data_IF_082414350630
#
_entry.id   IF_082414350630
#
_cell.length_a   1.000
_cell.length_b   1.000
_cell.length_c   1.000
_cell.angle_alpha   90.00
_cell.angle_beta   90.00
_cell.angle_gamma   90.00
#
_symmetry.space_group_name_H-M   'P 1'
#
loop_
_entity.id
_entity.type
_entity.pdbx_description
1 polymer ?
#
# COMPACT_ATOMS: atom_id res chain seq x y z
N UNK A 1 -31.44 -14.19 -47.59
CA UNK A 1 -31.05 -12.92 -47.49
C UNK A 1 -31.05 -12.97 -45.54
N UNK A 2 -29.71 -13.34 -44.65
CA UNK A 2 -29.59 -13.56 -43.64
C UNK A 2 -30.62 -12.83 -42.05
N UNK A 3 -30.70 -13.30 -41.42
CA UNK A 3 -31.14 -12.42 -40.16
C UNK A 3 -29.74 -11.70 -39.15
N UNK A 4 -30.09 -10.55 -39.01
CA UNK A 4 -29.52 -9.94 -38.39
C UNK A 4 -29.64 -9.52 -36.51
N UNK A 5 -29.15 -10.39 -35.71
CA UNK A 5 -29.32 -9.55 -34.12
C UNK A 5 -28.72 -8.95 -34.21
N UNK A 6 -29.32 -7.82 -32.65
CA UNK A 6 -28.70 -6.76 -32.01
C UNK A 6 -27.40 -7.14 -31.42
N UNK A 7 -26.41 -6.39 -31.63
CA UNK A 7 -25.19 -6.31 -30.38
C UNK A 7 -25.04 -5.83 -29.26
N UNK A 8 -25.59 -6.68 -28.69
CA UNK A 8 -25.61 -6.01 -26.69
C UNK A 8 -24.50 -5.73 -26.21
N UNK A 9 -24.41 -4.21 -25.58
CA UNK A 9 -23.54 -3.22 -25.14
C UNK A 9 -22.92 -4.18 -24.15
N UNK A 10 -21.88 -3.59 -23.76
CA UNK A 10 -20.82 -4.14 -22.29
C UNK A 10 -20.63 -5.38 -21.34
N UNK A 11 -19.38 -5.60 -20.85
CA UNK A 11 -19.29 -5.09 -19.29
C UNK A 11 -18.01 -4.72 -19.32
N UNK A 12 -18.08 -3.47 -19.23
CA UNK A 12 -16.61 -2.99 -18.41
C UNK A 12 -17.36 -2.51 -17.06
N UNK A 13 -18.19 -2.47 -16.70
CA UNK A 13 -18.72 -1.97 -15.29
C UNK A 13 -18.35 -3.51 -13.88
N UNK A 14 -18.11 -4.12 -14.31
CA UNK A 14 -18.14 -5.36 -13.29
C UNK A 14 -16.63 -5.04 -12.29
N UNK A 15 -15.43 -4.54 -13.03
CA UNK A 15 -14.29 -4.56 -12.55
C UNK A 15 -14.05 -3.60 -11.46
N UNK A 16 -14.61 -2.51 -11.50
CA UNK A 16 -14.45 -2.08 -10.33
C UNK A 16 -15.24 -1.89 -9.20
N UNK A 17 -16.41 -2.70 -9.38
CA UNK A 17 -17.37 -2.90 -8.17
C UNK A 17 -16.49 -4.17 -6.95
N UNK A 18 -15.81 -5.06 -7.68
CA UNK A 18 -15.19 -5.92 -7.07
C UNK A 18 -14.02 -5.21 -5.99
N UNK A 19 -13.33 -4.32 -6.73
CA UNK A 19 -12.44 -3.86 -5.76
C UNK A 19 -13.00 -2.70 -4.97
N UNK A 20 -13.97 -1.76 -4.94
CA UNK A 20 -14.92 -1.23 -3.64
C UNK A 20 -15.13 -2.26 -2.81
N UNK A 21 -15.73 -3.41 -2.88
CA UNK A 21 -15.94 -4.50 -1.88
C UNK A 21 -14.75 -4.90 -1.54
N UNK A 22 -13.56 -5.11 -2.04
CA UNK A 22 -12.35 -5.69 -0.63
C UNK A 22 -11.97 -4.56 -0.22
N UNK A 23 -12.03 -3.82 -0.63
CA UNK A 23 -11.59 -2.17 0.68
C UNK A 23 -12.79 -1.94 1.84
N UNK A 24 -13.93 -2.26 1.33
CA UNK A 24 -15.11 -2.33 1.68
C UNK A 24 -14.86 -3.35 2.94
N UNK A 25 -14.51 -4.37 2.82
CA UNK A 25 -14.40 -5.58 3.37
C UNK A 25 -13.56 -5.62 4.56
N UNK A 26 -12.33 -4.90 4.13
CA UNK A 26 -11.54 -4.39 5.12
C UNK A 26 -11.67 -3.69 6.01
N UNK A 27 -12.20 -2.38 5.74
CA UNK A 27 -12.91 -1.36 6.89
C UNK A 27 -14.45 -1.54 7.52
N UNK A 28 -15.08 -2.79 7.00
CA UNK A 28 -16.31 -3.04 7.14
C UNK A 28 -16.76 -4.41 7.85
N UNK A 29 -16.20 -4.96 8.87
CA UNK A 29 -16.23 -5.35 10.04
C UNK A 29 -16.01 -4.92 11.09
N UNK A 30 -17.84 -4.28 11.75
CA UNK A 30 -18.11 -4.01 12.78
C UNK A 30 -18.53 -4.58 13.70
N UNK A 31 -17.47 -5.99 13.32
CA UNK A 31 -18.13 -7.17 15.25
C UNK A 31 -16.62 -7.37 15.98
N UNK A 32 -16.31 -6.84 16.90
CA UNK A 32 -16.00 -6.94 18.02
C UNK A 32 -14.59 -8.13 17.91
N UNK A 33 -13.79 -7.40 18.04
CA UNK A 33 -12.27 -7.77 18.46
C UNK A 33 -11.60 -6.82 19.23
N UNK A 34 -11.95 -6.28 20.01
CA UNK A 34 -10.76 -5.52 21.49
C UNK A 34 -10.78 -7.00 21.69
N UNK A 35 -9.34 -6.86 20.89
CA UNK A 35 -8.64 -8.05 21.48
C UNK A 35 -6.84 -7.41 21.36
N UNK A 36 -6.27 -7.11 22.11
CA UNK A 36 -5.00 -7.54 22.30
C UNK A 36 -4.40 -9.24 21.48
N UNK A 37 -4.33 -9.07 21.14
CA UNK A 37 -3.58 -10.23 20.31
C UNK A 37 -2.00 -10.15 20.63
N UNK A 38 -1.88 -10.77 21.72
CA UNK A 38 -0.51 -11.07 21.86
C UNK A 38 0.21 -11.79 20.81
N UNK A 39 1.96 -10.84 20.72
CA UNK A 39 2.46 -11.81 19.93
C UNK A 39 2.71 -13.21 19.72
N UNK A 40 3.03 -12.71 18.15
CA UNK A 40 3.73 -13.82 17.83
C UNK A 40 5.61 -13.44 17.40
N UNK A 41 5.88 -13.29 17.75
CA UNK A 41 7.17 -12.42 17.20
C UNK A 41 8.25 -13.68 16.48
N UNK A 42 7.49 -13.57 15.01
CA UNK A 42 8.39 -14.66 14.21
C UNK A 42 9.46 -13.12 13.33
N UNK A 43 10.36 -13.06 13.94
CA UNK A 43 11.99 -12.49 13.64
C UNK A 43 12.12 -13.38 12.10
N UNK A 44 11.55 -12.76 10.37
CA UNK A 44 11.27 -12.65 9.58
C UNK A 44 13.06 -11.62 9.59
N UNK A 45 13.85 -12.23 8.86
CA UNK A 45 14.56 -11.29 7.79
C UNK A 45 14.78 -10.87 6.74
N UNK A 46 13.71 -10.58 6.50
CA UNK A 46 12.56 -10.16 5.53
C UNK A 46 12.38 -8.24 5.44
N UNK A 47 13.33 -7.27 5.49
CA UNK A 47 13.27 -5.66 5.42
C UNK A 47 14.56 -5.54 4.33
N UNK A 48 14.14 -5.39 3.55
CA UNK A 48 15.34 -4.12 2.95
C UNK A 48 14.82 -2.95 3.65
N UNK A 49 16.16 -2.33 3.87
CA UNK A 49 15.86 -1.42 4.96
C UNK A 49 15.74 0.12 3.74
N UNK A 50 14.29 0.67 3.64
CA UNK A 50 14.00 1.64 2.77
C UNK A 50 14.86 3.06 3.65
N UNK A 51 16.11 3.42 2.74
CA UNK A 51 17.03 4.45 3.09
C UNK A 51 16.44 5.86 4.02
N UNK A 52 17.13 6.29 4.85
CA UNK A 52 16.68 7.57 5.72
C UNK A 52 17.46 8.30 4.67
N UNK A 53 16.84 9.70 4.12
CA UNK A 53 17.82 11.02 3.49
C UNK A 53 19.44 11.59 4.28
N UNK A 54 20.09 10.84 3.38
CA UNK A 54 21.52 11.28 3.98
C UNK A 54 22.08 12.21 2.46
N UNK A 55 22.10 13.52 2.98
CA UNK A 55 22.10 14.64 1.61
C UNK A 55 23.28 14.60 1.81
N UNK A 56 24.02 14.52 0.18
CA UNK A 56 25.49 14.87 -0.14
C UNK A 56 25.45 14.89 -1.68
N UNK A 57 26.27 15.41 -2.40
CA UNK A 57 25.82 15.75 -3.45
C UNK A 57 27.28 15.19 -4.31
N UNK A 58 26.61 13.66 -4.98
CA UNK A 58 27.51 12.68 -5.69
C UNK A 58 27.55 11.47 -5.48
N UNK A 59 26.55 10.59 -4.91
CA UNK A 59 26.24 9.61 -4.37
C UNK A 59 25.50 9.27 -5.23
N UNK A 60 25.88 7.95 -6.20
CA UNK A 60 24.91 7.30 -6.76
C UNK A 60 23.26 7.28 -6.76
N UNK A 61 22.09 7.80 -7.10
CA UNK A 61 20.61 7.35 -7.21
C UNK A 61 20.51 6.19 -6.35
N UNK A 62 19.87 6.27 -5.18
CA UNK A 62 19.64 4.95 -4.39
C UNK A 62 18.50 4.25 -5.01
N UNK A 63 18.67 3.27 -5.44
CA UNK A 63 17.57 2.56 -6.13
C UNK A 63 16.20 2.88 -5.57
N UNK A 64 15.90 2.94 -4.48
CA UNK A 64 14.75 3.30 -3.80
C UNK A 64 14.66 5.01 -4.52
N UNK A 65 15.27 5.83 -4.96
CA UNK A 65 14.79 6.90 -4.97
C UNK A 65 14.55 7.10 -6.77
N UNK A 66 15.27 6.20 -7.33
CA UNK A 66 15.15 6.59 -8.77
C UNK A 66 14.37 5.43 -9.25
N UNK A 67 13.31 4.69 -8.42
CA UNK A 67 12.31 3.68 -8.66
C UNK A 67 11.08 4.50 -8.03
N UNK A 68 11.30 5.69 -7.34
CA UNK A 68 10.30 6.50 -7.08
C UNK A 68 9.91 7.43 -8.04
N UNK A 69 11.23 8.02 -8.52
CA UNK A 69 11.22 8.90 -9.64
C UNK A 69 10.22 8.28 -10.46
N UNK A 70 10.78 7.16 -10.97
CA UNK A 70 9.74 6.42 -12.12
C UNK A 70 8.73 6.42 -11.85
N UNK A 71 7.94 5.67 -11.00
CA UNK A 71 6.69 6.32 -10.76
C UNK A 71 5.30 7.35 -10.58
N UNK A 72 6.26 8.44 -10.08
CA UNK A 72 5.72 10.03 -9.81
C UNK A 72 6.16 10.74 -11.30
N UNK A 73 7.08 10.00 -12.02
CA UNK A 73 7.39 10.86 -13.30
C UNK A 73 6.19 9.87 -14.63
N UNK A 74 6.23 8.97 -13.91
CA UNK A 74 5.00 8.08 -14.69
C UNK A 74 4.11 8.99 -15.65
N UNK A 75 3.74 8.66 -17.14
CA UNK A 75 2.80 9.45 -17.52
C UNK A 75 2.01 9.26 -17.28
N UNK A 76 1.33 7.75 -16.80
CA UNK A 76 -0.10 6.73 -16.60
C UNK A 76 0.04 6.93 -15.00
N UNK A 77 0.74 7.99 -14.04
CA UNK A 77 0.71 8.06 -12.55
C UNK A 77 -1.11 8.45 -12.15
N UNK A 78 -1.05 7.55 -11.37
CA UNK A 78 -2.73 7.71 -10.39
C UNK A 78 -2.16 8.18 -8.83
N UNK A 79 -2.47 9.06 -8.57
CA UNK A 79 -2.06 9.98 -6.94
C UNK A 79 -3.38 9.64 -6.21
N UNK A 80 -4.01 8.87 -5.26
CA UNK A 80 -4.52 8.82 -4.37
C UNK A 80 -3.94 9.69 -2.97
N UNK A 81 -4.48 10.13 -2.33
CA UNK A 81 -4.31 10.82 -0.85
C UNK A 81 -5.23 10.38 0.31
N UNK A 82 -4.98 10.06 1.34
CA UNK A 82 -5.96 9.88 2.23
C UNK A 82 -5.31 10.28 3.25
N UNK A 83 -6.02 10.44 5.10
CA UNK A 83 -5.95 10.64 5.57
C UNK A 83 -5.40 9.58 6.66
N UNK A 84 -4.47 9.51 7.59
CA UNK A 84 -3.76 8.14 8.33
C UNK A 84 -4.75 8.66 9.52
N UNK A 85 -5.04 7.09 9.85
CA UNK A 85 -5.82 7.26 11.45
C UNK A 85 -4.67 7.52 12.40
N UNK A 86 -4.59 8.00 13.20
CA UNK A 86 -3.94 9.20 14.22
C UNK A 86 -3.50 10.24 13.79
N UNK A 87 -3.37 11.06 12.62
CA UNK A 87 -2.74 12.17 12.41
C UNK A 87 -2.45 12.19 11.11
N UNK A 88 -1.98 13.11 9.89
CA UNK A 88 -1.21 12.97 8.86
C UNK A 88 -1.92 12.61 7.90
N UNK A 89 -1.22 12.33 6.66
CA UNK A 89 -1.73 12.01 5.13
C UNK A 89 -0.71 10.76 4.44
N UNK A 90 -1.36 10.26 4.01
CA UNK A 90 -0.61 8.84 2.89
C UNK A 90 -1.41 9.53 1.31
N UNK A 91 0.14 9.42 0.88
CA UNK A 91 0.08 9.62 -0.48
C UNK A 91 0.28 7.93 -1.26
N UNK A 92 -0.31 7.78 -2.25
CA UNK A 92 -0.30 6.57 -2.89
C UNK A 92 0.11 6.98 -4.51
N UNK A 93 0.98 6.30 -5.13
CA UNK A 93 0.89 6.82 -6.32
C UNK A 93 1.10 5.25 -7.18
N UNK A 94 0.16 5.02 -8.13
CA UNK A 94 0.25 4.08 -8.51
C UNK A 94 0.85 4.20 -10.40
N UNK A 95 1.60 3.33 -11.16
CA UNK A 95 1.91 3.08 -12.25
C UNK A 95 1.64 1.72 -12.55
N UNK A 96 0.62 1.77 -13.55
CA UNK A 96 0.37 0.44 -14.63
C UNK A 96 1.73 0.28 -15.31
N UNK A 97 2.03 1.14 -15.95
CA UNK A 97 3.29 0.71 -17.08
C UNK A 97 4.66 0.54 -16.31
N UNK A 98 4.50 1.01 -15.29
CA UNK A 98 6.02 0.48 -14.41
C UNK A 98 5.96 -0.29 -13.17
N UNK A 99 4.71 -1.12 -13.64
CA UNK A 99 4.20 -1.91 -12.63
C UNK A 99 5.00 -1.68 -11.22
N UNK A 100 4.54 -0.60 -10.76
CA UNK A 100 5.17 -0.24 -9.62
C UNK A 100 4.04 1.12 -8.22
N UNK A 101 4.03 0.79 -7.22
CA UNK A 101 3.45 1.52 -6.41
C UNK A 101 4.80 2.44 -5.70
N UNK A 102 4.27 3.63 -5.36
CA UNK A 102 5.23 4.56 -4.16
C UNK A 102 4.04 4.86 -2.94
N UNK A 103 4.41 5.06 -1.70
CA UNK A 103 3.92 5.34 -0.76
C UNK A 103 4.93 6.64 -0.48
N UNK A 104 3.86 7.51 0.15
CA UNK A 104 4.43 8.85 0.63
C UNK A 104 3.68 9.16 1.79
N UNK A 105 4.14 9.15 3.07
CA UNK A 105 3.72 9.37 4.39
C UNK A 105 4.36 11.06 5.04
N UNK A 106 3.11 12.05 5.28
CA UNK A 106 3.70 13.31 5.61
C UNK A 106 2.93 12.89 7.29
N UNK A 107 3.42 13.92 8.11
CA UNK A 107 2.63 14.23 9.40
C UNK A 107 2.04 12.84 10.54
N UNK A 108 2.32 11.98 10.01
CA UNK A 108 1.63 10.72 10.91
C UNK A 108 2.56 11.24 12.08
N UNK A 109 1.14 10.37 13.16
CA UNK A 109 1.40 10.24 14.44
C UNK A 109 2.51 9.70 14.99
N UNK A 110 3.76 9.75 15.55
CA UNK A 110 5.28 8.95 15.42
C UNK A 110 4.74 7.31 16.15
N UNK A 111 5.19 6.40 15.52
CA UNK A 111 5.12 5.46 15.90
C UNK A 111 5.69 5.03 17.01
N UNK A 112 5.22 4.36 18.21
CA UNK A 112 5.70 3.20 19.52
C UNK A 112 6.77 2.78 18.75
N UNK A 113 7.84 2.65 20.51
CA UNK A 113 9.15 1.82 20.29
C UNK A 113 8.87 0.45 19.70
N UNK A 114 9.34 0.09 19.03
CA UNK A 114 9.57 -1.69 17.88
C UNK A 114 8.87 -1.88 17.31
N UNK A 115 7.91 -0.03 16.63
CA UNK A 115 6.93 -0.74 15.57
C UNK A 115 7.36 0.00 14.29
N UNK A 116 6.56 -0.05 12.97
CA UNK A 116 6.75 -0.10 11.84
C UNK A 116 5.59 0.19 11.24
N UNK A 117 5.78 0.16 10.34
CA UNK A 117 4.70 0.80 9.10
C UNK A 117 4.76 -0.53 8.34
N UNK A 118 3.63 -1.60 7.33
CA UNK A 118 3.97 -2.49 6.80
C UNK A 118 2.85 -2.15 5.61
N UNK A 119 3.60 -2.17 4.47
CA UNK A 119 2.20 -1.90 3.28
C UNK A 119 2.06 -3.44 2.22
N UNK A 120 0.60 -3.51 2.08
CA UNK A 120 0.08 -4.85 1.88
C UNK A 120 -0.57 -4.83 0.53
N UNK A 121 -0.45 -5.52 -0.61
CA UNK A 121 -1.40 -5.64 -1.69
C UNK A 121 -2.42 -6.85 -1.35
N UNK A 122 -3.52 -6.23 -1.28
CA UNK A 122 -4.57 -7.03 -0.67
C UNK A 122 -5.71 -7.14 -2.08
N UNK A 123 -5.14 -8.49 -2.93
CA UNK A 123 -5.74 -9.16 -3.99
C UNK A 123 -7.60 -10.20 -3.39
N UNK A 124 -7.33 -10.97 -4.74
CA UNK A 124 -8.59 -12.04 -3.90
C UNK A 124 -8.14 -13.10 -3.15
N UNK A 125 -6.56 -13.14 -2.89
CA UNK A 125 -5.96 -14.05 -2.29
C UNK A 125 -5.67 -13.77 -1.11
N UNK A 126 -6.02 -12.48 -0.30
CA UNK A 126 -5.91 -11.82 0.83
C UNK A 126 -4.30 -10.74 0.98
N UNK A 127 -3.91 -10.70 2.09
CA UNK A 127 -3.26 -9.64 2.17
C UNK A 127 -1.65 -10.11 1.77
N UNK A 128 -1.07 -9.57 0.93
CA UNK A 128 0.96 -10.17 0.86
C UNK A 128 1.49 -9.08 0.95
N UNK A 129 2.61 -9.50 1.69
CA UNK A 129 3.59 -8.31 2.29
C UNK A 129 4.07 -7.50 1.40
N UNK A 130 4.01 -6.05 0.94
CA UNK A 130 4.48 -5.05 0.03
C UNK A 130 5.68 -4.35 0.47
N UNK A 131 6.49 -4.91 1.81
CA UNK A 131 7.54 -4.12 2.34
C UNK A 131 7.31 -2.96 3.55
N UNK A 132 8.38 -3.20 4.48
CA UNK A 132 8.54 -2.27 5.67
C UNK A 132 8.45 -0.58 5.46
N UNK A 133 8.45 0.16 6.19
CA UNK A 133 9.02 1.33 6.88
C UNK A 133 8.69 1.96 7.71
N UNK A 134 10.35 2.40 8.30
CA UNK A 134 10.14 2.97 9.20
C UNK A 134 10.03 4.31 9.22
N UNK A 135 9.14 4.60 10.31
CA UNK A 135 8.60 6.27 9.70
C UNK A 135 9.30 6.91 11.12
N UNK A 136 10.19 7.50 11.20
CA UNK A 136 10.88 8.62 11.98
C UNK A 136 10.15 9.94 11.77
N UNK A 137 9.91 10.45 13.09
CA UNK A 137 9.52 12.08 13.07
C UNK A 137 8.27 11.76 11.99
N UNK A 138 7.22 10.86 12.22
CA UNK A 138 5.99 11.11 10.96
C UNK A 138 6.09 10.77 9.96
N UNK A 139 7.10 11.21 9.26
CA UNK A 139 7.26 11.61 7.72
C UNK A 139 8.17 10.30 7.14
N UNK A 140 8.15 9.64 5.66
CA UNK A 140 8.83 8.40 4.95
C UNK A 140 8.04 8.51 3.66
N UNK A 141 9.15 8.04 2.63
CA UNK A 141 8.76 7.58 1.63
C UNK A 141 9.27 6.05 1.43
N UNK A 142 8.26 5.23 0.67
CA UNK A 142 9.07 3.74 0.27
C UNK A 142 8.30 3.79 -1.31
N UNK A 143 9.11 2.48 -1.84
CA UNK A 143 8.37 1.69 -3.00
C UNK A 143 8.29 0.51 -2.72
N UNK A 144 6.79 0.06 -2.97
CA UNK A 144 6.62 -1.38 -2.86
C UNK A 144 6.85 -2.19 -3.41
N UNK A 145 7.01 -3.32 -2.92
CA UNK A 145 7.52 -4.61 -3.75
C UNK A 145 6.71 -5.42 -4.48
N UNK A 146 6.95 -6.25 -5.63
CA UNK A 146 5.99 -6.86 -6.02
C UNK A 146 5.35 -6.20 -7.18
N UNK A 147 4.50 -6.32 -7.80
CA UNK A 147 3.65 -5.77 -8.71
C UNK A 147 1.61 -5.89 -8.02
N UNK A 148 1.61 -4.63 -8.38
CA UNK A 148 -0.38 -5.00 -8.23
C UNK A 148 -1.13 -4.94 -9.47
N UNK A 149 -2.21 -5.90 -9.24
CA UNK A 149 -3.68 -5.88 -10.05
C UNK A 149 -3.98 -4.82 -10.10
N UNK A 150 -4.53 -4.10 -11.51
CA UNK A 150 -5.84 -3.47 -11.07
C UNK A 150 -6.82 -3.57 -10.77
N UNK A 151 -7.43 -3.15 -9.37
CA UNK A 151 -8.44 -3.26 -8.75
C UNK A 151 -8.09 -3.99 -7.06
N UNK A 152 -6.99 -4.07 -6.79
CA UNK A 152 -6.20 -4.74 -5.60
C UNK A 152 -5.91 -3.12 -4.41
N UNK A 153 -5.56 -3.93 -3.71
CA UNK A 153 -5.89 -2.53 -2.46
C UNK A 153 -4.75 -2.22 -1.47
N UNK A 154 -3.68 -1.13 -1.88
CA UNK A 154 -2.80 -0.63 -1.10
C UNK A 154 -3.65 -0.60 -0.06
N UNK A 155 -2.97 -1.50 1.57
CA UNK A 155 -2.98 -1.29 2.64
C UNK A 155 -1.71 -0.81 3.75
N UNK A 156 -1.89 0.02 4.45
CA UNK A 156 -0.78 0.52 5.27
C UNK A 156 -1.70 -0.08 7.02
N UNK A 157 -0.33 -0.76 7.24
CA UNK A 157 -0.69 -1.06 9.13
C UNK A 157 0.49 -0.97 9.91
N UNK A 158 0.37 -0.77 11.30
CA UNK A 158 1.27 -0.72 12.08
C UNK A 158 2.02 -2.12 12.81
N UNK A 159 2.85 -2.18 12.30
CA UNK A 159 3.32 -3.94 12.59
C UNK A 159 4.78 -3.70 13.75
N UNK A 160 5.29 -4.77 14.26
CA UNK A 160 6.14 -5.09 15.26
C UNK A 160 7.60 -4.65 13.93
N UNK A 161 8.57 -4.43 14.92
CA UNK A 161 9.78 -4.84 13.96
C UNK A 161 10.15 -5.45 13.18
N UNK A 162 10.48 -5.81 12.21
CA UNK A 162 10.58 -6.48 11.06
C UNK A 162 9.52 -7.04 10.16
N UNK A 163 8.07 -7.13 10.55
CA UNK A 163 7.22 -6.73 10.45
C UNK A 163 6.36 -8.15 10.34
N UNK A 164 5.74 -8.83 9.63
CA UNK A 164 4.46 -9.58 10.16
C UNK A 164 4.26 -10.53 8.65
N UNK A 165 4.08 -11.68 9.08
CA UNK A 165 3.51 -12.44 7.56
C UNK A 165 2.47 -11.92 6.87
N UNK A 166 0.79 -11.48 8.79
CA UNK A 166 -0.14 -11.32 8.12
C UNK A 166 -0.43 -9.99 8.78
N UNK A 167 -1.41 -8.75 8.80
CA UNK A 167 -1.81 -8.19 9.09
C UNK A 167 -2.07 -8.26 10.73
N UNK A 168 -0.91 -7.60 11.68
CA UNK A 168 -1.74 -8.25 13.26
C UNK A 168 -2.15 -6.87 13.81
N UNK A 169 -2.36 -5.88 12.97
CA UNK A 169 -3.43 -4.41 13.31
C UNK A 169 -4.40 -4.13 12.28
N UNK A 170 -5.61 -3.19 12.26
CA UNK A 170 -6.15 -2.73 11.70
C UNK A 170 -5.68 -1.65 10.28
N UNK A 171 -5.69 -1.50 9.45
CA UNK A 171 -5.37 -0.54 8.59
C UNK A 171 -5.25 1.18 8.98
N UNK A 172 -4.17 1.48 8.91
CA UNK A 172 -4.77 3.59 8.85
C UNK A 172 -5.05 3.89 7.75
N UNK A 173 -4.26 3.11 6.56
CA UNK A 173 -4.72 3.49 5.47
C UNK A 173 -4.64 2.20 4.43
N UNK A 174 -6.03 2.26 3.49
CA UNK A 174 -6.39 1.47 2.40
C UNK A 174 -6.79 2.50 1.07
N UNK A 175 -6.25 2.34 -0.18
CA UNK A 175 -6.46 2.73 -0.82
C UNK A 175 -6.58 1.73 -2.00
N UNK A 176 -7.51 1.59 -2.92
CA UNK A 176 -8.25 0.75 -3.97
C UNK A 176 -7.34 1.35 -5.46
N UNK A 177 -6.36 0.20 -6.64
CA UNK A 177 -6.05 1.03 -7.44
C UNK A 177 -7.42 0.78 -8.34
N UNK A 178 -7.80 2.00 -9.74
CA UNK A 178 -8.58 1.92 -9.94
C UNK A 178 -8.20 1.04 -11.84
#
# INVERSE_FOLDING_TARGET
AGDSAPSSSAPRERLGSASARASERWFRRPGTLIGVAAAAVVLVVGGVVVGTNVGGPGTSQTPVASAYEQVTTASDVVIDKRDVVGGGTATVYFSASEAKTAVVLNDASPLPEGRVLQMWYVGASGPVSAGVMSASDGAGHAVLLGSYTPGDTVAITVEPEGGSEQPTTEPIVAVTST
#
